data_IF_082675716940
#
_entry.id   IF_082675716940
#
_cell.length_a   1.000
_cell.length_b   1.000
_cell.length_c   1.000
_cell.angle_alpha   90.00
_cell.angle_beta   90.00
_cell.angle_gamma   90.00
#
_symmetry.space_group_name_H-M   'P 1'
#
loop_
_entity.id
_entity.type
_entity.pdbx_description
1 polymer ?
#
# COMPACT_ATOMS: atom_id res chain seq x y z
N UNK A 1 -19.23 -28.08 -6.74
CA UNK A 1 -19.40 -26.79 -5.82
C UNK A 1 -18.80 -25.94 -5.21
N UNK A 2 -18.86 -24.93 -6.30
CA UNK A 2 -18.06 -23.39 -6.10
C UNK A 2 -18.25 -23.30 -4.54
N UNK A 3 -17.67 -23.27 -3.13
CA UNK A 3 -17.44 -22.61 -2.33
C UNK A 3 -17.36 -20.93 -2.34
N UNK A 4 -18.30 -20.21 -2.72
CA UNK A 4 -18.03 -18.44 -2.49
C UNK A 4 -17.37 -18.48 -1.18
N UNK A 5 -16.33 -17.85 -1.32
CA UNK A 5 -16.05 -16.95 0.15
C UNK A 5 -16.37 -15.73 0.33
N UNK A 6 -17.52 -15.42 1.01
CA UNK A 6 -17.93 -14.05 1.34
C UNK A 6 -16.71 -13.03 1.84
N UNK A 7 -16.66 -12.32 1.57
CA UNK A 7 -15.53 -11.59 1.93
C UNK A 7 -16.74 -10.19 2.26
N UNK A 8 -16.96 -10.45 3.83
CA UNK A 8 -17.46 -9.36 4.24
C UNK A 8 -15.81 -8.14 4.62
N UNK A 9 -15.91 -7.15 4.03
CA UNK A 9 -15.14 -5.85 4.37
C UNK A 9 -15.45 -5.42 6.04
N UNK A 10 -14.58 -5.25 7.06
CA UNK A 10 -14.94 -5.65 8.12
C UNK A 10 -14.79 -6.46 8.95
N UNK A 11 -14.50 -6.92 9.05
CA UNK A 11 -14.15 -8.32 10.04
C UNK A 11 -12.77 -8.88 10.88
N UNK A 12 -12.76 -8.36 11.88
CA UNK A 12 -11.40 -8.31 12.66
C UNK A 12 -11.44 -9.34 12.85
N UNK A 13 -10.84 -10.41 12.10
CA UNK A 13 -10.90 -11.80 12.58
C UNK A 13 -9.38 -12.03 13.54
N UNK A 14 -9.41 -11.74 15.09
CA UNK A 14 -8.37 -12.40 15.80
C UNK A 14 -8.76 -13.42 15.92
N UNK A 15 -7.71 -14.66 15.82
CA UNK A 15 -7.70 -15.70 16.23
C UNK A 15 -6.44 -15.96 17.21
N UNK A 16 -6.45 -15.94 18.10
CA UNK A 16 -5.19 -16.08 19.19
C UNK A 16 -4.52 -17.69 18.99
N UNK A 17 -3.66 -18.08 18.06
CA UNK A 17 -2.97 -19.49 18.11
C UNK A 17 -2.00 -18.97 18.90
N UNK A 18 -3.05 -19.53 20.30
CA UNK A 18 -1.74 -20.58 21.15
C UNK A 18 -0.55 -21.30 20.67
N UNK A 19 0.80 -20.72 20.83
CA UNK A 19 1.64 -20.90 20.25
C UNK A 19 2.95 -21.55 21.74
N UNK A 20 2.80 -22.86 22.21
CA UNK A 20 3.69 -22.81 22.96
C UNK A 20 5.36 -22.20 23.04
N UNK A 21 5.87 -21.25 23.70
CA UNK A 21 7.32 -20.91 23.86
C UNK A 21 7.68 -19.54 24.68
N UNK A 22 8.05 -19.47 25.99
CA UNK A 22 7.94 -18.81 27.08
C UNK A 22 6.31 -18.12 27.35
N UNK A 23 6.42 -18.40 28.66
CA UNK A 23 5.37 -17.97 29.15
C UNK A 23 5.00 -16.60 29.41
N UNK A 24 3.68 -16.48 28.67
CA UNK A 24 3.02 -14.38 28.03
C UNK A 24 3.35 -14.53 26.82
N UNK A 25 3.79 -14.87 25.67
CA UNK A 25 3.65 -14.43 24.43
C UNK A 25 2.33 -15.10 23.62
N UNK A 26 1.95 -14.26 23.12
CA UNK A 26 0.36 -14.45 22.62
C UNK A 26 1.04 -14.12 20.97
N UNK A 27 0.32 -14.76 19.86
CA UNK A 27 0.36 -14.48 18.34
C UNK A 27 -0.93 -14.21 17.97
N UNK A 28 -1.27 -12.74 17.17
CA UNK A 28 -2.94 -12.56 16.74
C UNK A 28 -2.26 -12.82 15.03
N UNK A 29 -3.41 -13.09 14.27
CA UNK A 29 -3.12 -13.04 13.03
C UNK A 29 -4.42 -12.10 12.38
N UNK A 30 -3.94 -11.21 11.65
CA UNK A 30 -4.56 -10.10 11.43
C UNK A 30 -4.91 -9.98 9.44
N UNK A 31 -6.23 -9.77 9.25
CA UNK A 31 -6.62 -9.90 7.65
C UNK A 31 -7.28 -8.74 7.10
N UNK A 32 -6.73 -8.28 6.06
CA UNK A 32 -7.93 -7.26 5.46
C UNK A 32 -7.98 -6.89 4.24
N UNK A 33 -8.15 -6.34 3.29
CA UNK A 33 -8.18 -5.61 1.78
C UNK A 33 -7.12 -4.51 2.05
N UNK A 34 -6.30 -3.85 1.18
CA UNK A 34 -5.74 -2.40 0.83
C UNK A 34 -5.07 -2.58 -0.57
N UNK A 35 -5.63 -1.52 -1.12
CA UNK A 35 -4.99 -0.83 -2.69
C UNK A 35 -5.65 -1.93 -3.60
N UNK A 36 -6.75 -2.78 -2.96
CA UNK A 36 -6.83 -3.86 -4.16
C UNK A 36 -6.63 -5.68 -3.99
N UNK A 37 -5.86 -5.52 -3.10
CA UNK A 37 -5.08 -7.11 -2.40
C UNK A 37 -5.63 -7.18 -1.20
N UNK A 38 -5.44 -8.59 -1.04
CA UNK A 38 -5.98 -8.86 0.53
C UNK A 38 -4.26 -9.12 0.95
N UNK A 39 -4.46 -8.41 2.34
CA UNK A 39 -3.22 -8.30 3.25
C UNK A 39 -3.30 -8.50 4.26
N UNK A 40 -2.31 -9.04 5.07
CA UNK A 40 -1.71 -9.55 6.42
C UNK A 40 -1.12 -9.08 7.33
N UNK A 41 -0.90 -9.57 8.08
CA UNK A 41 -0.20 -9.56 9.59
C UNK A 41 0.33 -10.43 10.26
N UNK A 42 1.27 -10.69 11.25
CA UNK A 42 1.26 -11.12 12.14
C UNK A 42 1.96 -10.97 13.20
N UNK A 43 1.02 -10.45 14.47
CA UNK A 43 1.44 -9.79 15.21
C UNK A 43 2.31 -10.80 16.62
N UNK A 44 3.30 -10.70 17.64
CA UNK A 44 3.68 -11.09 18.98
C UNK A 44 3.49 -9.84 20.10
N UNK A 45 3.14 -10.50 20.84
CA UNK A 45 2.93 -9.34 22.03
C UNK A 45 2.53 -10.12 23.37
N UNK A 46 2.80 -9.63 24.65
CA UNK A 46 2.50 -9.98 25.85
C UNK A 46 1.16 -9.32 26.19
N UNK A 47 1.12 -7.97 25.68
CA UNK A 47 -0.11 -7.38 26.47
C UNK A 47 -1.20 -7.09 25.00
N UNK A 48 -2.40 -7.46 25.18
CA UNK A 48 -3.28 -7.57 23.96
C UNK A 48 -4.20 -6.24 24.60
N UNK A 49 -4.13 -5.48 25.72
CA UNK A 49 -4.75 -4.77 25.98
C UNK A 49 -5.32 -3.46 24.94
N UNK A 50 -4.12 -2.99 24.34
CA UNK A 50 -4.41 -1.77 23.32
C UNK A 50 -4.21 -2.72 21.77
N UNK A 51 -4.42 -3.69 21.99
CA UNK A 51 -4.27 -4.32 20.50
C UNK A 51 -5.77 -4.01 19.46
N UNK A 52 -6.76 -3.45 20.04
CA UNK A 52 -8.11 -3.31 19.29
C UNK A 52 -7.93 -1.60 18.99
N UNK A 53 -7.54 -1.02 19.56
CA UNK A 53 -7.54 0.06 19.32
C UNK A 53 -6.04 0.51 18.39
N UNK A 54 -5.28 -0.37 18.30
CA UNK A 54 -4.21 -0.26 17.63
C UNK A 54 -4.44 -1.04 16.05
N UNK A 55 -4.83 -1.60 15.66
CA UNK A 55 -5.76 -2.29 14.29
C UNK A 55 -7.31 -1.38 14.34
N UNK A 56 -7.65 -0.78 14.90
CA UNK A 56 -8.77 0.26 14.59
C UNK A 56 -7.81 1.92 13.74
N UNK A 57 -6.63 1.81 13.89
CA UNK A 57 -5.60 2.82 13.81
C UNK A 57 -5.40 2.48 12.13
N UNK A 58 -4.50 1.56 12.27
CA UNK A 58 -4.23 0.99 11.10
C UNK A 58 -5.16 0.49 10.08
N UNK A 59 -6.47 0.16 10.42
CA UNK A 59 -7.55 0.26 9.12
C UNK A 59 -7.55 1.43 8.99
N UNK A 60 -7.82 2.69 9.73
CA UNK A 60 -8.17 4.16 9.51
C UNK A 60 -7.45 4.38 8.38
N UNK A 61 -5.77 3.63 8.36
CA UNK A 61 -4.26 4.06 7.74
C UNK A 61 -4.54 3.52 6.02
N UNK A 62 -5.03 2.63 6.52
CA UNK A 62 -5.44 1.99 4.93
C UNK A 62 -6.56 2.49 4.20
N UNK A 63 -7.55 2.44 4.93
CA UNK A 63 -9.20 3.64 4.10
C UNK A 63 -8.25 4.68 3.25
N UNK A 64 -7.49 5.93 4.59
CA UNK A 64 -6.72 6.77 3.68
C UNK A 64 -5.65 6.60 2.76
N UNK A 65 -5.12 5.65 2.76
CA UNK A 65 -4.66 5.43 1.40
C UNK A 65 -4.86 5.03 0.41
N UNK A 66 -6.52 3.96 0.51
CA UNK A 66 -7.04 3.37 -0.31
C UNK A 66 -7.52 5.01 -1.25
N UNK A 67 -7.80 5.80 -0.21
CA UNK A 67 -8.38 7.42 -0.61
C UNK A 67 -7.38 7.91 -1.55
N UNK A 68 -5.94 8.06 -1.60
CA UNK A 68 -5.16 8.48 -1.95
C UNK A 68 -4.59 7.63 -3.51
N UNK A 69 -4.44 6.35 -3.61
CA UNK A 69 -3.76 5.87 -4.06
C UNK A 69 -4.57 4.53 -5.06
N UNK A 70 -5.92 4.22 -4.33
CA UNK A 70 -6.56 3.11 -5.21
C UNK A 70 -7.22 3.32 -6.57
N UNK A 71 -6.24 2.79 -7.83
CA UNK A 71 -7.26 3.06 -9.21
C UNK A 71 -8.40 2.85 -9.50
N UNK A 72 -8.93 1.84 -8.71
CA UNK A 72 -10.48 1.02 -8.83
C UNK A 72 -11.51 1.60 -7.99
N UNK A 73 -11.27 3.22 -7.40
CA UNK A 73 -11.74 4.17 -6.69
C UNK A 73 -11.46 5.27 -7.53
N UNK A 74 -12.64 5.47 -8.22
CA UNK A 74 -13.32 6.96 -8.83
C UNK A 74 -12.75 7.96 -8.18
N UNK A 75 -13.24 8.20 -7.15
CA UNK A 75 -12.93 8.45 -5.94
C UNK A 75 -11.55 9.31 -5.38
N UNK A 76 -10.42 8.06 -5.83
CA UNK A 76 -9.10 8.44 -5.20
C UNK A 76 -8.57 9.54 -5.70
N UNK A 77 -7.62 10.18 -4.80
CA UNK A 77 -6.69 11.34 -5.11
C UNK A 77 -6.27 11.03 -6.53
N UNK A 78 -5.73 9.99 -7.10
CA UNK A 78 -4.88 9.92 -8.55
C UNK A 78 -6.03 9.39 -9.54
N UNK A 79 -6.87 8.91 -9.53
CA UNK A 79 -8.34 9.04 -10.22
C UNK A 79 -8.71 10.52 -10.70
N UNK A 80 -8.80 11.25 -9.16
CA UNK A 80 -8.82 12.40 -9.70
C UNK A 80 -7.54 13.02 -10.06
N UNK A 81 -6.79 12.62 -10.51
CA UNK A 81 -5.40 13.72 -10.86
C UNK A 81 -5.48 13.70 -12.18
N UNK A 82 -5.32 11.86 -12.62
CA UNK A 82 -5.33 11.16 -13.84
C UNK A 82 -6.66 11.88 -14.87
N UNK A 83 -8.22 11.64 -14.17
CA UNK A 83 -9.34 12.59 -14.74
C UNK A 83 -9.05 14.09 -15.37
N UNK A 84 -8.69 14.40 -14.47
CA UNK A 84 -8.67 16.25 -14.46
C UNK A 84 -7.37 16.57 -14.89
N UNK A 85 -6.49 16.17 -14.81
CA UNK A 85 -4.52 16.68 -15.30
C UNK A 85 -4.31 17.37 -14.14
N UNK A 86 -5.17 17.63 -12.59
CA UNK A 86 -4.70 18.66 -11.69
C UNK A 86 -5.40 18.14 -10.84
N UNK A 87 -4.30 18.26 -9.82
CA UNK A 87 -4.77 18.10 -8.34
C UNK A 87 -4.28 19.29 -7.30
N UNK A 88 -4.95 20.00 -7.37
CA UNK A 88 -5.25 21.17 -6.05
C UNK A 88 -5.21 20.82 -4.53
N UNK A 89 -3.64 20.57 -3.97
CA UNK A 89 -3.37 20.83 -2.62
C UNK A 89 -3.92 18.62 -2.76
N UNK A 90 -2.52 18.54 -2.98
CA UNK A 90 -2.26 17.11 -2.87
C UNK A 90 -1.85 16.44 -1.43
N UNK A 91 -2.13 15.25 -0.91
CA UNK A 91 -1.51 14.51 0.12
C UNK A 91 -0.45 14.61 0.29
N UNK A 92 0.65 15.01 0.81
CA UNK A 92 1.85 14.75 1.32
C UNK A 92 2.11 13.37 0.65
N UNK A 93 1.62 12.05 1.05
CA UNK A 93 1.99 11.11 0.50
C UNK A 93 2.16 10.65 -0.73
N UNK A 94 1.10 11.69 -1.71
CA UNK A 94 1.25 11.43 -3.20
C UNK A 94 2.34 12.45 -3.57
N UNK A 95 2.79 13.41 -2.97
CA UNK A 95 3.99 14.41 -3.26
C UNK A 95 4.34 13.12 -3.26
N UNK A 96 5.11 12.56 -2.20
CA UNK A 96 6.26 11.78 -1.40
C UNK A 96 6.49 10.79 -2.62
N UNK A 97 5.28 10.17 -2.62
CA UNK A 97 5.48 8.84 -3.73
C UNK A 97 5.72 9.21 -4.75
N UNK A 98 5.50 10.35 -5.55
CA UNK A 98 5.78 10.96 -6.79
C UNK A 98 7.21 11.53 -7.09
N UNK A 99 7.88 12.05 -6.05
CA UNK A 99 9.27 12.65 -5.85
C UNK A 99 10.43 11.36 -5.75
N UNK A 100 9.77 10.23 -5.00
CA UNK A 100 10.00 9.09 -5.37
C UNK A 100 10.04 8.32 -6.57
N UNK A 101 9.27 8.37 -7.25
CA UNK A 101 9.60 7.57 -8.67
C UNK A 101 10.16 8.61 -9.47
N UNK A 102 10.56 10.08 -9.28
CA UNK A 102 11.00 10.49 -10.00
C UNK A 102 12.40 10.00 -10.04
N UNK A 103 12.71 10.06 -8.69
CA UNK A 103 14.50 8.96 -8.30
C UNK A 103 14.27 8.15 -8.80
N UNK A 104 13.42 7.25 -9.17
CA UNK A 104 13.68 5.72 -9.48
C UNK A 104 13.86 5.81 -11.08
N UNK A 105 13.39 7.04 -11.71
CA UNK A 105 13.20 7.41 -13.19
C UNK A 105 14.46 7.49 -13.60
N UNK A 106 14.86 8.54 -13.20
CA UNK A 106 16.68 8.98 -13.32
C UNK A 106 16.86 7.84 -13.06
N UNK A 107 17.17 7.32 -11.75
CA UNK A 107 18.56 6.26 -11.80
C UNK A 107 18.72 5.21 -12.72
N UNK A 108 17.70 4.82 -13.23
CA UNK A 108 16.82 3.95 -14.18
C UNK A 108 17.01 4.02 -15.46
N UNK A 109 17.30 5.24 -15.67
CA UNK A 109 17.36 5.75 -17.18
C UNK A 109 15.85 6.19 -17.98
N UNK A 110 14.75 5.96 -17.17
CA UNK A 110 13.10 6.19 -17.76
C UNK A 110 12.82 4.55 -17.52
N UNK A 111 13.63 3.42 -17.52
CA UNK A 111 12.92 2.50 -17.41
C UNK A 111 11.98 1.77 -16.29
N UNK A 112 11.86 2.76 -15.06
CA UNK A 112 11.13 2.80 -14.18
C UNK A 112 10.16 4.35 -14.40
N UNK A 113 9.10 3.90 -14.85
CA UNK A 113 8.29 4.86 -15.47
C UNK A 113 7.00 5.43 -14.81
N UNK A 114 6.35 5.96 -13.99
CA UNK A 114 4.99 5.98 -13.39
C UNK A 114 3.67 6.08 -14.25
N UNK A 115 4.14 6.69 -15.20
CA UNK A 115 3.18 7.97 -16.38
C UNK A 115 2.50 6.46 -17.52
N UNK A 116 3.06 5.26 -17.18
CA UNK A 116 2.78 4.14 -18.08
C UNK A 116 1.18 3.57 -18.17
N UNK A 117 0.26 4.05 -17.17
CA UNK A 117 -1.04 3.89 -17.21
C UNK A 117 -1.68 3.68 -18.13
N UNK A 118 -1.41 4.70 -19.36
CA UNK A 118 -2.07 5.22 -20.57
C UNK A 118 -1.86 3.75 -21.09
N UNK A 119 -0.95 2.34 -21.47
CA UNK A 119 -0.34 1.68 -21.45
C UNK A 119 -1.02 0.51 -21.30
N UNK A 120 -1.33 0.15 -19.67
CA UNK A 120 -2.34 -0.81 -19.11
C UNK A 120 -3.89 -0.51 -19.49
N UNK A 121 -4.29 0.26 -19.47
CA UNK A 121 -5.39 1.19 -20.00
C UNK A 121 -5.53 0.48 -21.59
N UNK A 122 -4.61 0.88 -22.20
CA UNK A 122 -4.83 0.29 -23.75
C UNK A 122 -4.79 -1.23 -23.89
N UNK A 123 -3.92 -2.21 -23.46
CA UNK A 123 -3.75 -3.27 -23.33
C UNK A 123 -4.57 -3.75 -22.58
N UNK A 124 -5.56 -3.87 -21.63
CA UNK A 124 -6.73 -3.83 -21.19
C UNK A 124 -8.35 -3.87 -21.70
N UNK A 125 -8.10 -2.66 -22.88
CA UNK A 125 -9.37 -2.79 -23.46
C UNK A 125 -9.09 -2.59 -25.09
N UNK A 126 -7.92 -3.64 -25.80
CA UNK A 126 -7.76 -3.70 -26.76
C UNK A 126 -7.38 -2.64 -27.83
N UNK A 127 -7.31 -0.77 -27.33
CA UNK A 127 -7.20 -0.21 -27.86
C UNK A 127 -5.86 0.33 -28.42
N UNK A 128 -5.26 1.15 -29.52
CA UNK A 128 -4.00 1.76 -30.10
C UNK A 128 -3.89 2.21 -28.99
N UNK A 129 -2.31 2.20 -28.55
CA UNK A 129 -1.31 3.08 -27.30
C UNK A 129 -1.50 4.67 -28.13
N UNK A 130 -1.89 5.67 -27.49
CA UNK A 130 -0.98 6.79 -27.51
C UNK A 130 0.16 6.74 -26.30
N UNK A 131 1.40 6.83 -26.93
CA UNK A 131 2.29 6.91 -26.33
C UNK A 131 2.92 8.39 -25.92
N UNK A 132 1.98 9.94 -26.26
CA UNK A 132 2.55 11.22 -26.48
C UNK A 132 2.68 11.30 -24.70
N UNK A 133 1.42 10.83 -23.87
CA UNK A 133 1.40 11.23 -22.44
C UNK A 133 2.10 10.38 -21.69
N UNK A 134 3.95 9.66 -22.17
CA UNK A 134 4.40 8.35 -21.58
C UNK A 134 6.24 9.41 -21.60
N UNK A 135 6.14 9.60 -19.89
CA UNK A 135 7.17 10.41 -19.72
C UNK A 135 7.13 11.17 -18.79
N UNK A 136 8.43 11.14 -17.73
CA UNK A 136 8.29 11.56 -16.89
C UNK A 136 8.04 13.42 -16.65
N UNK A 137 8.50 13.82 -17.62
CA UNK A 137 8.52 15.45 -18.38
C UNK A 137 7.03 15.70 -18.53
N UNK A 138 6.05 14.90 -18.76
CA UNK A 138 4.57 15.43 -18.42
C UNK A 138 4.31 15.64 -17.28
N UNK A 139 5.10 15.87 -16.16
CA UNK A 139 4.47 16.09 -14.50
C UNK A 139 5.45 16.85 -13.84
N UNK A 140 4.29 17.87 -13.79
CA UNK A 140 4.67 19.08 -13.04
C UNK A 140 4.32 19.08 -11.92
N UNK A 141 5.00 19.61 -10.98
CA UNK A 141 4.94 19.07 -9.13
C UNK A 141 5.28 20.56 -8.38
N UNK A 142 4.34 20.86 -7.94
CA UNK A 142 4.63 21.46 -6.27
C UNK A 142 4.04 21.37 -5.39
N UNK A 143 4.52 22.03 -4.11
CA UNK A 143 4.32 21.95 -2.61
C UNK A 143 2.10 21.75 -2.49
N UNK A 144 1.82 22.33 -3.47
CA UNK A 144 0.21 23.05 -3.88
C UNK A 144 -0.19 22.59 -4.65
N UNK A 145 0.08 21.94 -6.18
CA UNK A 145 -0.69 21.36 -6.75
C UNK A 145 0.25 20.35 -7.81
N UNK A 146 -0.08 19.49 -8.60
CA UNK A 146 0.21 18.09 -9.14
C UNK A 146 -0.51 18.35 -10.82
N UNK A 147 0.34 18.94 -11.61
CA UNK A 147 -0.26 18.88 -12.98
C UNK A 147 0.32 17.85 -13.81
N UNK A 148 -0.40 17.08 -14.68
CA UNK A 148 -0.11 16.46 -16.16
C UNK A 148 -0.47 17.15 -17.14
N UNK A 149 0.90 17.39 -17.83
CA UNK A 149 1.28 18.31 -18.78
C UNK A 149 0.49 18.18 -20.33
N UNK A 150 0.09 16.70 -20.39
CA UNK A 150 -0.54 15.87 -21.76
C UNK A 150 -1.30 15.80 -21.27
N UNK A 151 -2.90 15.77 -21.74
CA UNK A 151 -4.14 15.01 -21.91
C UNK A 151 -4.28 13.96 -22.03
N UNK A 152 -2.91 13.20 -22.55
CA UNK A 152 -3.41 11.54 -22.54
C UNK A 152 -2.50 10.91 -21.57
N UNK A 153 -1.80 11.88 -20.44
CA UNK A 153 -0.80 11.77 -19.23
C UNK A 153 -1.92 11.09 -17.95
N UNK A 154 -1.35 9.46 -17.66
CA UNK A 154 -2.05 9.30 -16.55
C UNK A 154 -1.14 8.46 -15.65
N UNK A 155 -0.73 8.48 -14.60
CA UNK A 155 -0.23 8.10 -13.40
C UNK A 155 -0.81 6.37 -12.86
N UNK A 156 0.56 5.89 -12.90
CA UNK A 156 0.12 4.78 -12.05
C UNK A 156 0.99 4.73 -11.01
N UNK A 157 0.67 4.37 -9.52
CA UNK A 157 1.91 4.51 -7.87
C UNK A 157 1.70 3.27 -7.47
N UNK A 158 0.71 2.02 -8.17
CA UNK A 158 0.69 0.89 -7.71
C UNK A 158 2.54 0.14 -7.34
N UNK A 159 3.30 -0.15 -7.91
CA UNK A 159 4.88 -0.25 -7.39
C UNK A 159 5.33 0.09 -6.36
N UNK A 160 4.72 1.36 -5.95
CA UNK A 160 5.46 2.25 -4.73
C UNK A 160 4.46 1.87 -3.48
N UNK A 161 3.41 2.45 -3.72
CA UNK A 161 1.91 2.53 -2.88
C UNK A 161 1.85 1.20 -1.48
N UNK A 162 2.18 0.12 -1.77
CA UNK A 162 2.19 -1.09 -1.28
C UNK A 162 3.22 -1.20 -0.25
N UNK A 163 4.59 -1.18 -1.14
CA UNK A 163 5.93 -0.77 -0.39
C UNK A 163 5.91 0.61 0.89
N UNK A 164 5.12 1.57 0.63
CA UNK A 164 4.98 2.70 1.73
C UNK A 164 3.87 2.53 2.32
N UNK A 165 2.87 1.79 2.64
CA UNK A 165 2.10 1.68 3.24
C UNK A 165 2.52 0.43 3.96
N UNK A 166 3.19 -0.79 3.41
CA UNK A 166 3.92 -1.92 4.49
C UNK A 166 5.08 -0.90 4.81
N UNK A 167 5.76 0.05 5.08
CA UNK A 167 6.66 0.90 5.82
C UNK A 167 5.80 1.69 6.86
N UNK A 168 4.77 2.14 6.17
CA UNK A 168 3.77 3.06 7.34
C UNK A 168 3.23 2.72 8.44
N UNK A 169 2.77 0.75 8.48
CA UNK A 169 2.46 0.16 9.72
C UNK A 169 3.00 -0.30 10.11
N UNK A 170 4.62 -0.38 9.53
CA UNK A 170 5.61 -1.32 10.59
C UNK A 170 5.91 -0.14 11.88
N UNK A 171 5.64 1.18 11.28
CA UNK A 171 5.93 2.30 11.72
C UNK A 171 5.16 2.64 13.11
N UNK A 172 3.87 1.99 12.62
CA UNK A 172 2.92 2.19 13.69
C UNK A 172 2.79 0.99 14.87
N UNK A 173 3.04 -0.19 14.05
CA UNK A 173 3.28 -1.31 15.07
C UNK A 173 4.48 -0.62 16.26
N UNK A 174 5.60 -0.38 15.74
CA UNK A 174 6.96 -0.16 16.33
C UNK A 174 7.11 0.48 17.67
N UNK A 175 6.03 1.82 17.28
CA UNK A 175 6.19 2.88 17.90
C UNK A 175 4.47 2.50 18.93
N UNK A 176 3.70 1.64 18.95
CA UNK A 176 2.89 1.47 19.52
C UNK A 176 3.71 -0.60 20.62
N UNK A 177 4.96 -0.69 20.49
CA UNK A 177 5.37 -1.69 21.13
C UNK A 177 5.57 -2.67 20.92
N UNK A 178 4.65 -3.07 19.25
CA UNK A 178 4.73 -4.38 19.01
C UNK A 178 6.13 -4.71 18.11
N UNK A 179 7.26 -5.32 19.19
CA UNK A 179 8.35 -5.18 18.23
C UNK A 179 8.50 -6.32 17.60
N UNK A 180 7.86 -7.56 17.63
CA UNK A 180 8.15 -8.67 16.58
C UNK A 180 6.69 -8.90 16.24
N UNK A 181 6.65 -8.64 14.64
CA UNK A 181 5.61 -8.74 13.58
C UNK A 181 6.36 -9.17 12.38
N UNK A 182 5.36 -9.93 11.23
CA UNK A 182 5.35 -10.26 9.76
C UNK A 182 3.86 -9.22 9.27
N UNK A 183 4.83 -8.21 8.50
CA UNK A 183 3.22 -7.80 7.73
C UNK A 183 3.79 -8.41 6.03
N UNK A 184 2.95 -8.42 5.61
CA UNK A 184 2.15 -8.88 4.04
C UNK A 184 1.53 -8.04 3.45
N UNK A 185 1.57 -7.25 2.64
CA UNK A 185 0.84 -6.11 2.28
C UNK A 185 1.07 -6.05 0.90
N UNK A 186 1.51 -6.85 0.11
CA UNK A 186 2.16 -7.00 -1.20
C UNK A 186 3.55 -7.14 -1.25
N UNK A 187 3.95 -6.42 -0.50
CA UNK A 187 5.27 -6.24 -0.04
C UNK A 187 5.54 -6.98 1.40
N UNK A 188 6.72 -7.89 1.51
CA UNK A 188 7.16 -8.60 2.97
C UNK A 188 7.86 -8.01 3.70
N UNK A 189 7.35 -7.24 5.23
CA UNK A 189 8.25 -6.74 6.20
C UNK A 189 7.54 -7.18 7.57
N UNK A 190 9.42 -7.49 7.98
CA UNK A 190 9.77 -8.69 9.48
C UNK A 190 10.10 -7.79 10.89
N UNK A 191 9.88 -7.69 11.62
CA UNK A 191 10.89 -7.26 12.75
C UNK A 191 10.85 -8.45 13.89
N UNK A 192 12.07 -8.42 14.88
CA UNK A 192 12.16 -9.18 16.25
C UNK A 192 11.93 -10.61 15.56
N UNK A 193 11.50 -11.64 15.92
CA UNK A 193 11.34 -12.73 16.57
C UNK A 193 10.13 -13.21 16.15
N UNK A 194 9.83 -14.43 15.95
CA UNK A 194 8.78 -15.65 15.48
C UNK A 194 8.47 -15.83 17.11
N UNK A 195 7.13 -16.44 17.75
CA UNK A 195 6.78 -17.15 18.57
C UNK A 195 7.51 -18.03 19.09
N UNK A 196 8.44 -18.67 17.93
CA UNK A 196 9.23 -20.12 18.87
C UNK A 196 10.75 -19.23 18.49
N UNK A 197 11.26 -17.94 18.99
CA UNK A 197 12.59 -17.31 19.27
C UNK A 197 12.92 -17.60 18.41
N UNK A 198 13.18 -17.61 16.79
CA UNK A 198 13.55 -17.69 15.35
C UNK A 198 13.42 -16.65 14.63
N UNK A 199 14.24 -16.30 13.80
CA UNK A 199 14.23 -15.22 12.36
C UNK A 199 12.87 -15.76 12.24
N UNK A 200 12.12 -14.57 11.90
CA UNK A 200 11.30 -14.40 10.54
C UNK A 200 11.69 -15.13 9.07
N UNK A 201 11.10 -16.11 8.43
CA UNK A 201 11.47 -16.55 6.79
C UNK A 201 10.06 -15.58 5.98
N UNK A 202 11.12 -14.72 5.26
CA UNK A 202 10.18 -14.59 4.06
C UNK A 202 10.40 -15.07 3.04
N UNK A 203 9.37 -15.57 2.29
CA UNK A 203 10.18 -16.23 1.18
C UNK A 203 9.70 -15.06 -0.06
N UNK A 204 10.86 -15.15 -1.20
CA UNK A 204 10.32 -14.39 -2.24
C UNK A 204 9.82 -14.74 -3.52
#
# INVERSE_FOLDING_TARGET
RRNTIKIFASAIATFPINVFAEKNLYSYYWQSSALGNLVNMQLITKDDSHLKRLLMIIDSEINRFNKIFYLQDASSQINILNKNKILINPPIELLNAINLAEKFYQLSNGSFDITVQPLWNSYSNGKNINKEGIGFNNIDVSSKNIYLLNQYSEITLNSLAQGILTDRIHEILLNSGIKNHLINFGEGKASGITPLNNNWNLYL
#
